data_IF_679990733600
#
_entry.id   IF_679990733600
#
_cell.length_a   1.000
_cell.length_b   1.000
_cell.length_c   1.000
_cell.angle_alpha   90.00
_cell.angle_beta   90.00
_cell.angle_gamma   90.00
#
_symmetry.space_group_name_H-M   'P 1'
#
loop_
_entity.id
_entity.type
_entity.pdbx_description
1 polymer ?
#
# COMPACT_ATOMS: atom_id res chain seq x y z
N UNK A 1 1.04 19.60 9.77
CA UNK A 1 2.50 19.42 9.46
C UNK A 1 2.29 18.84 8.53
N UNK A 2 3.89 18.58 8.11
CA UNK A 2 4.18 17.68 6.29
C UNK A 2 4.37 16.52 7.03
N UNK A 3 3.46 16.19 5.90
CA UNK A 3 3.49 14.37 5.92
C UNK A 3 4.83 13.76 5.27
N UNK A 4 5.15 13.03 6.86
CA UNK A 4 6.06 12.26 7.05
C UNK A 4 6.17 10.62 6.17
N UNK A 5 7.15 10.26 6.19
CA UNK A 5 7.96 8.74 5.59
C UNK A 5 7.63 8.17 7.16
N UNK A 6 6.93 7.03 7.01
CA UNK A 6 7.29 5.83 8.25
C UNK A 6 8.04 4.55 7.31
N UNK A 7 9.43 4.36 8.78
CA UNK A 7 10.45 3.78 8.02
C UNK A 7 9.47 1.61 8.58
N UNK A 8 10.27 0.86 7.71
CA UNK A 8 9.74 -0.36 7.54
C UNK A 8 10.19 -0.79 9.05
N UNK A 9 9.14 -1.49 9.97
CA UNK A 9 9.84 -1.88 10.69
C UNK A 9 10.86 -3.13 11.13
N UNK A 10 10.94 -3.87 9.76
CA UNK A 10 11.75 -5.57 9.58
C UNK A 10 13.51 -4.81 9.03
N UNK A 11 13.49 -3.45 8.47
CA UNK A 11 14.73 -3.45 7.62
C UNK A 11 14.89 -1.69 8.08
N UNK A 12 14.42 -1.01 8.79
CA UNK A 12 14.54 0.83 9.01
C UNK A 12 14.39 0.97 7.87
N UNK A 13 14.41 0.86 7.10
CA UNK A 13 14.06 1.73 5.55
C UNK A 13 12.84 2.44 5.38
N UNK A 14 13.16 3.16 4.17
CA UNK A 14 11.70 3.91 3.99
C UNK A 14 10.85 2.71 3.26
N UNK A 15 11.85 1.89 2.62
CA UNK A 15 11.26 1.21 1.26
C UNK A 15 10.25 0.01 2.05
N UNK A 16 8.54 -0.46 1.79
CA UNK A 16 8.25 -1.93 1.83
C UNK A 16 8.50 -2.54 1.07
N UNK A 17 8.91 -2.46 -0.18
CA UNK A 17 9.58 -3.36 -1.46
C UNK A 17 9.26 -2.64 -2.42
N UNK A 18 9.38 -3.39 -3.54
CA UNK A 18 9.73 -2.75 -5.09
C UNK A 18 8.67 -3.36 -5.77
N UNK A 19 7.66 -1.98 -6.31
CA UNK A 19 7.04 -2.48 -7.48
C UNK A 19 7.79 -2.65 -8.98
N UNK A 20 7.78 -3.61 -9.78
CA UNK A 20 8.99 -3.75 -11.20
C UNK A 20 7.99 -2.87 -12.02
N UNK A 21 8.76 -2.10 -12.77
CA UNK A 21 7.72 -1.37 -14.09
C UNK A 21 7.81 -2.51 -15.22
N UNK A 22 6.07 -2.51 -15.55
CA UNK A 22 5.90 -3.46 -16.43
C UNK A 22 4.25 -2.76 -17.51
N UNK A 23 4.23 -3.06 -18.47
CA UNK A 23 2.87 -2.59 -19.13
C UNK A 23 1.92 -3.31 -19.15
N UNK A 24 0.95 -3.05 -18.81
CA UNK A 24 -0.60 -3.93 -18.68
C UNK A 24 -2.07 -3.00 -19.17
N UNK A 25 -2.26 -3.77 -20.18
CA UNK A 25 -3.90 -2.88 -20.38
C UNK A 25 -3.09 -1.75 -21.04
N UNK A 26 -2.29 -1.21 -21.98
CA UNK A 26 -1.93 -0.68 -22.57
C UNK A 26 -1.33 0.55 -21.82
N UNK A 27 -1.13 0.71 -20.45
CA UNK A 27 -0.83 1.85 -19.41
C UNK A 27 0.77 0.91 -18.97
N UNK A 28 1.66 2.00 -19.02
CA UNK A 28 2.47 1.72 -18.26
C UNK A 28 2.77 1.88 -16.72
N UNK A 29 2.95 0.89 -15.81
CA UNK A 29 3.23 1.05 -14.22
C UNK A 29 4.77 1.21 -14.27
N UNK A 30 4.82 1.98 -13.68
CA UNK A 30 6.28 2.60 -13.38
C UNK A 30 7.19 2.05 -12.28
N UNK A 31 8.39 1.61 -12.57
CA UNK A 31 9.00 1.25 -11.35
C UNK A 31 8.77 1.63 -9.87
N UNK A 32 9.14 1.66 -8.50
CA UNK A 32 9.33 2.56 -7.78
C UNK A 32 8.84 1.86 -6.50
N UNK A 33 10.14 2.13 -5.39
CA UNK A 33 9.51 1.41 -3.78
C UNK A 33 8.44 2.54 -2.94
N UNK A 34 7.59 0.71 -2.40
CA UNK A 34 6.34 0.92 -2.07
C UNK A 34 6.78 2.02 -0.59
N UNK A 35 5.94 3.04 -0.07
CA UNK A 35 6.49 3.52 1.13
C UNK A 35 5.04 3.76 1.47
N UNK A 36 5.38 3.85 3.15
CA UNK A 36 4.16 4.14 3.94
C UNK A 36 4.25 5.77 4.43
N UNK A 37 3.46 6.33 4.11
CA UNK A 37 3.26 7.71 5.04
C UNK A 37 2.20 7.73 5.54
N UNK A 38 2.42 8.60 6.84
CA UNK A 38 1.92 8.79 7.87
C UNK A 38 0.58 9.11 7.51
N UNK A 39 0.07 10.04 6.94
CA UNK A 39 -0.73 10.67 6.00
C UNK A 39 -1.79 11.03 7.30
N UNK A 40 -2.90 11.21 6.89
CA UNK A 40 -4.42 11.69 7.36
C UNK A 40 -5.54 10.95 7.05
N UNK A 41 -6.59 10.62 8.17
CA UNK A 41 -7.98 10.29 8.27
C UNK A 41 -8.68 11.94 8.46
N UNK A 42 -9.42 12.15 6.71
CA UNK A 42 -10.32 12.80 6.80
C UNK A 42 -12.12 12.28 6.84
N UNK A 43 -12.51 11.27 7.12
CA UNK A 43 -13.96 11.07 6.88
C UNK A 43 -13.85 9.28 6.27
N UNK A 44 -15.30 8.92 6.80
CA UNK A 44 -15.32 7.37 6.76
C UNK A 44 -14.56 7.42 4.98
N UNK A 45 -14.18 6.70 4.53
CA UNK A 45 -13.34 6.14 3.36
C UNK A 45 -12.51 7.33 2.66
N UNK A 46 -12.41 8.36 3.29
CA UNK A 46 -11.73 8.71 3.16
C UNK A 46 -10.25 9.77 3.76
N UNK A 47 -9.54 9.74 3.47
CA UNK A 47 -7.91 9.67 3.95
C UNK A 47 -7.27 8.65 3.04
N UNK A 48 -5.85 9.16 3.79
CA UNK A 48 -4.85 7.89 3.19
C UNK A 48 -4.10 7.45 4.30
N UNK A 49 -2.65 6.61 3.87
CA UNK A 49 -1.44 6.06 4.97
C UNK A 49 -2.02 5.73 6.39
N UNK A 50 -0.94 5.66 7.38
CA UNK A 50 -1.07 5.13 8.57
C UNK A 50 -2.49 5.37 9.30
N UNK A 51 -2.47 6.87 9.58
CA UNK A 51 -3.95 7.18 10.14
C UNK A 51 -5.07 7.09 9.98
N UNK A 52 -5.04 6.92 8.63
CA UNK A 52 -6.29 6.67 7.51
C UNK A 52 -6.58 4.68 7.84
N UNK A 53 -5.42 4.11 7.67
CA UNK A 53 -5.49 2.93 8.22
C UNK A 53 -6.14 2.15 9.30
N UNK A 54 -5.38 2.78 10.19
CA UNK A 54 -5.38 2.91 11.72
C UNK A 54 -7.50 3.12 12.00
N UNK A 55 -7.58 4.29 11.72
CA UNK A 55 -9.29 4.84 11.78
C UNK A 55 -10.14 3.98 11.04
N UNK A 56 -9.21 3.46 10.15
CA UNK A 56 -10.80 2.32 9.30
C UNK A 56 -10.76 0.95 9.55
N UNK A 57 -9.65 0.68 9.28
CA UNK A 57 -9.36 -0.89 9.65
C UNK A 57 -8.51 -1.31 11.17
N UNK A 58 -8.93 -0.68 12.71
CA UNK A 58 -8.68 -1.14 13.73
C UNK A 58 -9.26 -2.75 14.39
N UNK A 59 -10.48 -2.28 13.78
CA UNK A 59 -11.07 -4.24 14.23
C UNK A 59 -10.38 -5.25 13.67
N UNK A 60 -9.83 -5.09 12.83
CA UNK A 60 -9.36 -6.04 11.52
C UNK A 60 -7.45 -6.23 12.09
N UNK A 61 -7.07 -4.95 11.90
CA UNK A 61 -5.47 -5.36 12.35
C UNK A 61 -6.05 -6.17 14.18
N UNK A 62 -6.91 -5.82 15.20
CA UNK A 62 -6.73 -6.45 16.04
C UNK A 62 -6.90 -7.87 16.19
N UNK A 63 -7.76 -8.85 15.26
CA UNK A 63 -7.91 -9.74 15.18
C UNK A 63 -6.50 -10.60 14.77
N UNK A 64 -5.40 -9.91 14.38
CA UNK A 64 -4.45 -10.69 13.76
C UNK A 64 -3.24 -10.05 15.09
N UNK A 65 -3.46 -9.28 15.80
CA UNK A 65 -3.05 -9.02 16.98
C UNK A 65 -2.20 -8.07 16.91
N UNK A 66 -2.30 -7.09 15.82
CA UNK A 66 -1.89 -5.71 15.80
C UNK A 66 -2.95 -4.38 16.43
N UNK A 67 -1.99 -4.40 18.08
CA UNK A 67 -3.23 -3.64 18.95
C UNK A 67 -3.06 -1.86 18.91
N UNK A 68 -1.78 -1.48 18.64
CA UNK A 68 -1.88 -0.37 18.56
C UNK A 68 -1.71 0.51 17.32
N UNK A 69 -1.68 1.81 17.18
CA UNK A 69 -1.27 2.71 15.75
C UNK A 69 0.09 2.63 15.55
N UNK A 70 0.86 2.26 16.75
CA UNK A 70 2.56 2.10 16.25
C UNK A 70 3.03 0.72 15.21
N UNK A 71 1.79 -0.17 14.90
CA UNK A 71 1.74 -1.35 14.71
C UNK A 71 1.30 -1.40 13.43
N UNK A 72 0.48 -0.52 12.78
CA UNK A 72 0.08 -0.01 11.54
C UNK A 72 1.58 -0.65 10.17
N UNK A 73 3.10 0.20 10.42
CA UNK A 73 3.71 0.02 9.55
C UNK A 73 4.13 -2.11 9.87
N UNK A 74 4.20 -2.55 11.02
CA UNK A 74 4.41 -4.06 11.09
C UNK A 74 2.65 -4.74 10.12
N UNK A 75 2.06 -4.41 10.58
CA UNK A 75 0.52 -4.78 9.48
C UNK A 75 0.32 -4.60 7.82
N UNK A 76 1.65 -3.49 7.53
CA UNK A 76 1.37 -3.11 6.05
C UNK A 76 2.41 -4.09 5.66
N UNK A 77 3.90 -4.00 6.54
CA UNK A 77 4.63 -5.22 6.06
C UNK A 77 4.14 -6.61 6.43
N UNK A 78 3.42 -7.28 6.96
CA UNK A 78 2.50 -8.42 6.57
C UNK A 78 2.11 -8.77 5.95
N UNK A 79 1.55 -7.25 4.78
CA UNK A 79 0.87 -7.77 3.77
C UNK A 79 1.84 -7.90 2.10
N UNK A 80 2.67 -6.45 2.17
CA UNK A 80 3.70 -6.08 1.36
C UNK A 80 4.93 -6.96 1.92
N UNK A 81 5.28 -8.10 1.00
CA UNK A 81 6.18 -8.78 1.32
C UNK A 81 6.91 -8.88 -0.28
N UNK A 82 8.28 -9.41 -0.97
CA UNK A 82 8.60 -10.05 -1.82
C UNK A 82 8.00 -11.28 -2.12
N UNK A 83 7.38 -11.35 -3.66
CA UNK A 83 6.35 -12.11 -4.00
C UNK A 83 4.59 -11.84 -4.18
N UNK A 84 4.45 -11.05 -3.25
CA UNK A 84 2.98 -10.69 -2.75
C UNK A 84 2.69 -9.94 -4.22
N UNK A 85 1.29 -10.88 -4.96
CA UNK A 85 0.44 -10.73 -6.18
C UNK A 85 0.54 -8.71 -6.61
N UNK A 86 0.63 -8.33 -7.27
CA UNK A 86 0.23 -7.27 -8.25
C UNK A 86 -0.77 -6.99 -8.35
N UNK A 87 -1.95 -6.44 -8.62
CA UNK A 87 -3.07 -6.02 -9.44
C UNK A 87 -3.53 -5.03 -9.95
N UNK A 88 -3.71 -4.83 -11.60
CA UNK A 88 -4.06 -3.37 -11.98
C UNK A 88 -5.77 -3.79 -12.46
N UNK A 89 -6.15 -2.95 -12.06
CA UNK A 89 -7.78 -2.88 -12.51
C UNK A 89 -7.79 -2.09 -13.58
N UNK A 90 -7.62 -0.67 -13.65
CA UNK A 90 -7.38 0.05 -14.78
C UNK A 90 -8.60 1.59 -14.28
N UNK A 91 -9.55 1.04 -13.59
CA UNK A 91 -10.62 1.86 -12.77
C UNK A 91 -10.49 3.37 -12.15
N UNK A 92 -8.82 4.14 -12.48
CA UNK A 92 -8.49 5.17 -11.87
C UNK A 92 -7.66 6.23 -13.46
N UNK A 93 -8.62 7.10 -13.31
CA UNK A 93 -8.33 8.19 -14.41
C UNK A 93 -7.31 8.89 -14.40
N UNK A 94 -7.44 9.42 -12.94
CA UNK A 94 -6.14 10.05 -12.55
C UNK A 94 -4.30 9.95 -11.99
N UNK A 95 -5.12 8.56 -11.42
CA UNK A 95 -3.21 8.16 -11.24
C UNK A 95 -3.69 6.92 -10.94
N UNK A 96 -2.61 5.82 -11.42
CA UNK A 96 -2.59 4.82 -11.69
C UNK A 96 -2.50 4.14 -10.01
N UNK A 97 -3.13 3.02 -9.35
CA UNK A 97 -3.46 1.89 -8.70
C UNK A 97 -3.12 0.74 -8.86
N UNK A 98 -2.26 0.12 -8.01
CA UNK A 98 -2.37 -1.30 -7.86
C UNK A 98 -2.49 -1.66 -6.43
N UNK A 99 -3.34 -2.92 -6.62
CA UNK A 99 -3.36 -3.63 -5.20
C UNK A 99 -2.45 -4.77 -5.13
N UNK A 100 -1.63 -4.86 -4.16
CA UNK A 100 -0.73 -5.41 -3.25
C UNK A 100 -2.18 -6.90 -2.39
N UNK A 101 -1.95 -7.88 -3.26
CA UNK A 101 -2.91 -8.95 -2.43
C UNK A 101 -2.28 -10.26 -1.87
N UNK A 102 -2.18 -10.20 -0.78
CA UNK A 102 -1.45 -11.56 0.29
C UNK A 102 -2.55 -12.24 0.69
N UNK A 103 -2.36 -13.66 0.23
CA UNK A 103 -3.26 -14.47 0.90
C UNK A 103 -3.40 -14.71 2.36
N UNK A 104 -4.36 -14.74 2.94
CA UNK A 104 -4.67 -14.47 4.37
C UNK A 104 -4.32 -13.77 5.07
N UNK A 105 -3.14 -12.86 4.60
CA UNK A 105 -2.92 -11.73 5.23
C UNK A 105 -3.56 -9.95 4.89
N UNK A 106 -4.39 -9.91 3.70
CA UNK A 106 -4.55 -9.22 3.18
C UNK A 106 -4.54 -8.11 2.21
N UNK A 107 -5.20 -6.75 1.47
CA UNK A 107 -4.66 -6.30 0.91
C UNK A 107 -4.07 -4.48 1.07
N UNK A 108 -2.97 -4.33 0.52
CA UNK A 108 -2.14 -3.18 0.27
C UNK A 108 -3.11 -2.34 -0.89
N UNK A 109 -3.69 -1.15 -1.20
CA UNK A 109 -3.66 0.04 -2.58
C UNK A 109 -2.64 0.92 -2.17
N UNK A 110 -2.03 0.74 -3.34
CA UNK A 110 -0.32 1.37 -3.72
C UNK A 110 -0.81 2.45 -4.44
N UNK A 111 -0.38 3.51 -4.90
CA UNK A 111 -0.98 4.91 -5.82
C UNK A 111 0.88 5.47 -5.70
N UNK A 112 0.90 5.43 -7.39
CA UNK A 112 2.13 6.00 -8.00
C UNK A 112 2.00 7.43 -7.15
N UNK A 113 3.27 7.77 -7.01
CA UNK A 113 3.43 9.63 -6.34
C UNK A 113 4.56 9.82 -7.15
N UNK A 114 4.41 11.20 -7.37
CA UNK A 114 5.54 11.66 -7.83
C UNK A 114 6.05 13.12 -6.63
N UNK A 115 7.03 13.23 -6.27
CA UNK A 115 7.75 14.22 -5.82
C UNK A 115 8.84 14.43 -5.87
N UNK A 116 9.05 16.04 -6.46
CA UNK A 116 10.12 16.20 -7.24
C UNK A 116 10.62 15.38 -8.24
N UNK A 117 11.67 14.63 -7.72
CA UNK A 117 12.57 13.71 -8.83
C UNK A 117 12.39 12.35 -8.10
N UNK A 118 11.51 12.38 -7.20
CA UNK A 118 11.42 10.59 -6.72
C UNK A 118 9.56 10.52 -7.05
N UNK A 119 9.87 9.11 -7.76
CA UNK A 119 8.31 8.70 -7.53
C UNK A 119 8.62 7.09 -7.28
N UNK A 120 7.09 7.08 -6.36
CA UNK A 120 7.19 6.14 -5.49
C UNK A 120 5.79 5.73 -5.34
N UNK A 121 5.60 4.66 -5.36
CA UNK A 121 4.28 3.88 -4.86
C UNK A 121 3.55 4.05 -3.45
N UNK A 122 3.03 5.05 -3.17
CA UNK A 122 2.40 5.25 -1.49
C UNK A 122 1.43 4.10 -1.19
N UNK A 123 1.47 3.58 -0.21
CA UNK A 123 0.30 2.81 0.66
C UNK A 123 -0.48 3.66 1.14
N UNK A 124 -1.78 3.96 0.38
CA UNK A 124 -2.86 4.51 0.90
C UNK A 124 -4.34 4.22 1.70
N UNK A 125 -3.79 2.94 1.86
CA UNK A 125 -4.84 1.92 2.51
C UNK A 125 -4.72 0.13 2.65
N UNK A 126 -4.90 -0.16 3.52
CA UNK A 126 -4.80 -1.46 3.74
C UNK A 126 -5.65 -2.31 4.85
N UNK A 127 -5.95 -3.62 4.12
CA UNK A 127 -7.16 -4.23 5.25
C UNK A 127 -6.97 -5.46 4.56
N UNK A 128 -7.83 -6.73 5.42
CA UNK A 128 -7.61 -7.97 5.59
C UNK A 128 -8.31 -8.33 4.41
N UNK A 129 -9.41 -8.09 3.64
CA UNK A 129 -10.17 -8.69 2.27
C UNK A 129 -8.93 -9.04 1.73
N UNK A 130 -9.01 -10.23 0.73
CA UNK A 130 -8.08 -10.67 -0.04
C UNK A 130 -8.83 -10.25 -1.72
N UNK A 131 -10.10 -9.89 -1.98
CA UNK A 131 -11.15 -9.96 -2.93
C UNK A 131 -10.19 -9.06 -3.65
N UNK A 132 -9.50 -9.38 -4.99
CA UNK A 132 -8.81 -9.11 -6.09
C UNK A 132 -9.66 -8.46 -7.40
N UNK A 133 -9.15 -7.71 -7.26
CA UNK A 133 -9.75 -6.74 -8.86
C UNK A 133 -9.46 -6.57 -10.03
N UNK A 134 -9.00 -6.85 -11.48
CA UNK A 134 -8.60 -6.71 -11.96
C UNK A 134 -7.22 -7.43 -12.26
N UNK A 135 -6.48 -7.32 -13.20
CA UNK A 135 -5.80 -8.49 -14.19
C UNK A 135 -3.95 -8.35 -13.25
N UNK A 136 -3.69 -9.46 -12.96
CA UNK A 136 -2.34 -9.77 -11.77
C UNK A 136 -1.56 -9.29 -13.02
N UNK A 137 -0.34 -8.33 -12.76
CA UNK A 137 0.11 -7.65 -13.52
C UNK A 137 1.74 -8.08 -12.96
N UNK A 138 1.94 -8.48 -11.56
CA UNK A 138 3.96 -8.82 -11.59
C UNK A 138 3.23 -9.44 -9.96
N UNK A 139 4.54 -9.23 -9.54
CA UNK A 139 4.95 -9.11 -7.85
C UNK A 139 5.56 -8.39 -7.42
N UNK A 140 6.01 -7.69 -5.72
CA UNK A 140 6.32 -7.14 -5.16
C UNK A 140 7.99 -7.78 -5.33
N UNK A 141 9.09 -7.21 -5.31
CA UNK A 141 10.38 -7.44 -5.20
C UNK A 141 10.96 -6.92 -4.14
#
# INVERSE_FOLDING_TARGET
MPNTIILNPNTGAPSFGLVPGMNSRGTMIVSGEIRLLRGKHLGPNRGFGACHIWAEHTKEMEKLGFLLESDVPKYVAHIIRTGTPLFYSGDSFTKIRLMAVRAVAGTAILEVREQRELTFWSVVTAYSGTKNHGTRVGTVV
#
